data_IF_069748311121
#
_entry.id   IF_069748311121
#
_cell.length_a   1.000
_cell.length_b   1.000
_cell.length_c   1.000
_cell.angle_alpha   90.00
_cell.angle_beta   90.00
_cell.angle_gamma   90.00
#
_symmetry.space_group_name_H-M   'P 1'
#
loop_
_entity.id
_entity.type
_entity.pdbx_description
1 polymer ?
#
# COMPACT_ATOMS: atom_id res chain seq x y z
N UNK A 1 27.86 -4.39 -7.69
CA UNK A 1 26.57 -4.16 -6.85
C UNK A 1 25.67 -4.85 -6.39
N UNK A 2 25.28 -4.84 -4.78
CA UNK A 2 23.85 -5.09 -4.42
C UNK A 2 23.39 -3.84 -4.62
N UNK A 3 22.16 -4.86 -4.99
CA UNK A 3 20.90 -3.58 -5.36
C UNK A 3 20.07 -3.29 -4.34
N UNK A 4 19.92 -2.45 -3.87
CA UNK A 4 19.00 -1.92 -2.91
C UNK A 4 17.33 -2.10 -2.50
N UNK A 5 17.15 -2.69 -3.77
CA UNK A 5 15.90 -3.18 -3.16
C UNK A 5 15.14 -5.33 -3.88
N UNK A 6 15.15 -6.09 -3.54
CA UNK A 6 15.08 -7.39 -3.76
C UNK A 6 14.03 -8.08 -3.01
N UNK A 7 12.62 -8.26 -3.79
CA UNK A 7 11.32 -9.08 -3.47
C UNK A 7 11.37 -9.67 -4.65
N UNK A 8 11.82 -11.13 -4.35
CA UNK A 8 10.76 -12.35 -4.86
C UNK A 8 10.12 -13.32 -4.28
N UNK A 9 9.74 -12.88 -2.87
CA UNK A 9 9.03 -13.90 -2.35
C UNK A 9 7.84 -13.01 -1.29
N UNK A 10 7.17 -13.02 -0.98
CA UNK A 10 5.99 -12.27 0.21
C UNK A 10 6.25 -13.09 1.85
N UNK A 11 7.04 -14.31 1.39
CA UNK A 11 7.19 -14.89 2.65
C UNK A 11 8.69 -14.60 3.22
N UNK A 12 9.62 -14.80 2.81
CA UNK A 12 11.20 -15.20 2.82
C UNK A 12 11.82 -13.78 3.90
N UNK A 13 12.45 -14.70 4.58
CA UNK A 13 12.99 -13.25 5.55
C UNK A 13 13.61 -12.19 5.61
N UNK A 14 12.49 -11.49 6.29
CA UNK A 14 12.38 -9.63 5.92
C UNK A 14 13.70 -9.67 6.47
N UNK A 15 14.31 -8.72 5.67
CA UNK A 15 15.47 -7.97 5.79
C UNK A 15 15.08 -6.50 6.12
N UNK A 16 14.52 -6.10 5.21
CA UNK A 16 14.49 -4.51 5.55
C UNK A 16 12.55 -3.77 4.74
N UNK A 17 12.72 -2.72 5.48
CA UNK A 17 10.99 -2.37 5.63
C UNK A 17 10.62 -0.93 5.53
N UNK A 18 9.68 -0.27 5.02
CA UNK A 18 8.89 1.09 5.33
C UNK A 18 7.70 0.64 6.04
N UNK A 19 8.23 1.83 6.78
CA UNK A 19 6.83 1.64 7.35
C UNK A 19 6.40 3.55 7.83
N UNK A 20 5.20 3.84 8.48
CA UNK A 20 4.89 5.16 8.88
C UNK A 20 4.15 5.15 10.05
N UNK A 21 4.78 5.80 10.83
CA UNK A 21 4.46 6.04 12.21
C UNK A 21 3.15 7.20 12.10
N UNK A 22 1.81 6.87 12.66
CA UNK A 22 0.78 7.89 12.61
C UNK A 22 0.95 8.97 13.01
N UNK A 23 0.89 10.26 12.80
CA UNK A 23 1.14 11.64 12.63
C UNK A 23 -0.34 12.38 12.74
N UNK A 24 0.14 13.68 13.03
CA UNK A 24 -1.12 14.79 12.95
C UNK A 24 -1.92 14.73 11.55
N UNK A 25 -1.86 14.20 10.63
CA UNK A 25 -2.73 13.58 10.39
C UNK A 25 -4.04 12.81 10.13
N UNK A 26 -3.78 12.29 11.20
CA UNK A 26 -4.69 11.52 12.06
C UNK A 26 -6.06 12.73 12.67
N UNK A 27 -4.94 13.20 13.61
CA UNK A 27 -5.82 14.37 13.96
C UNK A 27 -6.57 15.45 13.59
N UNK A 28 -6.76 15.54 12.04
CA UNK A 28 -7.30 16.09 11.08
C UNK A 28 -8.05 15.78 10.28
N UNK A 29 -8.26 14.61 11.20
CA UNK A 29 -9.78 13.70 10.84
C UNK A 29 -10.78 14.31 11.59
N UNK A 30 -12.05 14.75 11.04
CA UNK A 30 -13.38 15.49 11.21
C UNK A 30 -14.30 14.15 10.78
N UNK A 31 -15.50 14.12 11.66
CA UNK A 31 -16.80 13.31 10.72
C UNK A 31 -17.03 14.00 9.85
N UNK A 32 -16.93 14.89 9.37
CA UNK A 32 -17.37 15.37 8.52
C UNK A 32 -16.95 15.11 7.19
N UNK A 33 -15.53 15.16 6.87
CA UNK A 33 -14.74 14.43 6.12
C UNK A 33 -13.95 13.52 5.92
N UNK A 34 -14.39 12.49 7.33
CA UNK A 34 -13.18 11.54 7.32
C UNK A 34 -13.88 10.32 5.99
N UNK A 35 -15.13 10.27 5.34
CA UNK A 35 -15.42 9.53 4.35
C UNK A 35 -14.90 10.12 3.26
N UNK A 36 -14.22 11.26 2.80
CA UNK A 36 -13.29 11.82 1.44
C UNK A 36 -12.23 11.27 1.76
N UNK A 37 -11.76 11.23 2.88
CA UNK A 37 -10.46 10.83 3.58
C UNK A 37 -10.37 9.13 3.54
N UNK A 38 -11.58 8.45 3.27
CA UNK A 38 -11.53 6.99 3.29
C UNK A 38 -11.62 6.50 4.57
N UNK A 39 -12.13 7.08 5.25
CA UNK A 39 -12.46 6.56 7.08
C UNK A 39 -13.68 6.47 7.28
N UNK A 40 -13.59 5.77 7.95
CA UNK A 40 -15.14 4.73 8.31
C UNK A 40 -15.37 5.31 10.20
N UNK A 41 -14.08 5.55 10.73
CA UNK A 41 -14.25 5.91 12.05
C UNK A 41 -12.68 6.96 12.49
N UNK A 42 -12.81 7.39 13.76
CA UNK A 42 -11.93 8.66 13.87
C UNK A 42 -10.52 7.87 15.00
N UNK A 43 -9.67 7.17 14.47
CA UNK A 43 -8.66 6.75 15.82
C UNK A 43 -8.12 7.67 16.70
N UNK A 44 -7.80 7.75 17.98
CA UNK A 44 -6.98 7.87 18.60
C UNK A 44 -5.27 7.79 18.53
N UNK A 45 -4.92 9.25 17.72
CA UNK A 45 -3.82 8.76 17.78
C UNK A 45 -2.73 8.42 18.78
N UNK A 46 -2.64 9.21 20.14
CA UNK A 46 -2.07 8.69 20.87
C UNK A 46 -1.74 7.08 21.23
N UNK A 47 -3.08 6.57 21.06
CA UNK A 47 -3.14 4.77 21.13
C UNK A 47 -2.56 4.21 19.67
N UNK A 48 -2.97 4.81 18.53
CA UNK A 48 -2.22 4.18 17.38
C UNK A 48 -1.26 4.67 17.38
N UNK A 49 -0.13 5.58 18.13
CA UNK A 49 1.28 5.49 18.48
C UNK A 49 2.01 4.42 18.50
N UNK A 50 1.54 3.87 19.68
CA UNK A 50 1.80 3.28 20.82
C UNK A 50 1.48 1.44 19.97
N UNK A 51 0.12 1.50 19.21
CA UNK A 51 0.04 0.22 19.14
C UNK A 51 1.00 0.16 17.73
N UNK A 52 1.52 1.27 17.03
CA UNK A 52 2.39 1.26 15.64
C UNK A 52 3.84 1.05 16.31
N UNK A 53 3.98 1.37 17.38
CA UNK A 53 5.50 1.09 17.79
C UNK A 53 5.51 -0.51 18.80
N UNK A 54 4.49 -0.60 19.10
CA UNK A 54 4.36 -2.44 19.42
C UNK A 54 4.87 -3.21 18.05
N UNK A 55 3.76 -2.61 16.79
CA UNK A 55 4.26 -3.61 15.42
C UNK A 55 5.34 -3.73 15.13
N UNK A 56 6.26 -1.88 15.02
CA UNK A 56 7.42 -2.21 14.81
C UNK A 56 8.49 -2.88 15.60
N UNK A 57 8.16 -3.34 16.95
CA UNK A 57 9.17 -4.03 17.71
C UNK A 57 8.71 -5.62 17.52
N UNK A 58 7.83 -5.68 17.20
CA UNK A 58 7.01 -6.64 16.13
C UNK A 58 8.16 -7.24 14.64
N UNK A 59 8.19 -6.46 14.17
CA UNK A 59 8.88 -6.17 12.85
C UNK A 59 10.38 -6.55 13.14
N UNK A 60 10.87 -5.63 13.70
CA UNK A 60 12.46 -5.70 13.95
C UNK A 60 12.71 -7.12 15.07
N UNK A 61 12.06 -8.10 15.58
CA UNK A 61 12.27 -9.22 16.32
C UNK A 61 12.41 -9.93 15.90
N UNK A 62 13.00 -10.33 14.57
CA UNK A 62 13.88 -11.43 13.69
C UNK A 62 14.98 -10.45 12.98
N UNK A 63 15.43 -9.26 13.59
CA UNK A 63 16.89 -8.64 13.03
C UNK A 63 15.97 -7.95 11.60
N UNK A 64 15.07 -7.26 11.25
CA UNK A 64 14.67 -6.93 9.85
C UNK A 64 14.90 -5.50 10.76
N UNK A 65 15.67 -4.36 9.59
CA UNK A 65 15.60 -3.00 9.53
C UNK A 65 14.45 -2.09 9.32
N UNK A 66 13.78 -1.84 10.30
CA UNK A 66 12.75 -0.72 10.23
C UNK A 66 13.08 0.67 9.44
N UNK A 67 12.79 1.19 8.51
CA UNK A 67 12.81 2.95 8.32
C UNK A 67 11.66 3.48 8.21
N UNK A 68 11.59 4.63 8.32
CA UNK A 68 10.34 5.59 8.68
C UNK A 68 10.13 6.08 7.15
N UNK A 69 9.33 6.20 6.38
CA UNK A 69 8.80 7.22 4.96
C UNK A 69 9.18 8.14 5.31
N UNK A 70 9.34 9.32 6.95
CA UNK A 70 9.14 10.71 6.92
C UNK A 70 10.65 10.52 6.79
N UNK A 71 11.21 9.82 7.54
CA UNK A 71 12.81 9.79 7.29
C UNK A 71 13.61 10.14 6.14
N UNK A 72 13.01 9.24 5.45
CA UNK A 72 13.42 9.22 3.96
C UNK A 72 13.09 10.26 3.18
N UNK A 73 11.90 10.62 3.35
CA UNK A 73 11.38 11.97 2.55
C UNK A 73 12.19 13.08 3.04
N UNK A 74 12.77 13.04 4.00
CA UNK A 74 13.24 14.10 4.77
C UNK A 74 14.65 14.25 4.31
N UNK A 75 15.38 13.45 4.05
CA UNK A 75 16.61 13.13 3.68
C UNK A 75 16.36 13.83 2.00
N UNK A 76 15.95 12.97 1.12
CA UNK A 76 15.79 13.07 -0.58
C UNK A 76 15.41 14.62 -0.27
N UNK A 77 14.64 15.68 0.32
CA UNK A 77 14.28 16.61 0.21
C UNK A 77 15.09 17.84 1.03
N UNK A 78 16.61 17.56 1.03
CA UNK A 78 17.34 18.44 1.93
C UNK A 78 18.08 18.84 0.81
N UNK A 79 18.43 19.40 -0.44
CA UNK A 79 18.29 20.15 -1.48
C UNK A 79 17.31 20.60 -1.78
N UNK A 80 17.85 21.84 -1.70
CA UNK A 80 16.17 22.90 -1.82
C UNK A 80 15.79 22.95 -3.77
N UNK A 81 16.18 22.87 -4.31
CA UNK A 81 16.12 22.46 -5.71
C UNK A 81 15.00 21.54 -5.84
N UNK A 82 15.53 20.31 -5.19
CA UNK A 82 14.46 19.21 -5.15
C UNK A 82 13.07 19.27 -4.18
N UNK A 83 13.69 19.94 -2.87
CA UNK A 83 12.14 20.41 -2.48
C UNK A 83 11.64 21.44 -3.07
N UNK A 84 11.68 22.43 -3.93
CA UNK A 84 11.23 23.04 -4.65
C UNK A 84 10.25 22.64 -5.80
N UNK A 85 10.92 21.08 -6.59
CA UNK A 85 10.44 20.81 -7.55
C UNK A 85 8.94 19.89 -6.72
N UNK A 86 9.34 19.09 -5.79
CA UNK A 86 8.62 18.56 -4.83
C UNK A 86 7.33 19.40 -4.60
N UNK A 87 7.49 20.86 -4.54
CA UNK A 87 6.33 21.57 -3.75
C UNK A 87 5.65 21.68 -5.00
N UNK A 88 6.36 22.05 -5.79
CA UNK A 88 5.45 22.46 -7.23
C UNK A 88 4.57 21.32 -7.94
N UNK A 89 5.65 20.01 -7.70
CA UNK A 89 4.36 19.04 -8.19
C UNK A 89 3.16 18.30 -7.70
N UNK A 90 3.55 18.84 -6.03
CA UNK A 90 2.59 18.22 -5.11
C UNK A 90 1.36 19.06 -5.03
N UNK A 91 1.70 20.39 -4.78
CA UNK A 91 0.61 21.82 -4.95
C UNK A 91 -0.01 21.41 -6.53
N UNK A 92 0.35 21.47 -7.92
CA UNK A 92 -0.39 21.23 -9.29
C UNK A 92 -1.05 19.67 -9.10
N UNK A 93 -0.71 18.77 -8.32
CA UNK A 93 -1.31 17.90 -7.67
C UNK A 93 -2.56 17.70 -7.02
N UNK A 94 -2.48 18.79 -6.30
CA UNK A 94 -3.61 18.75 -4.85
C UNK A 94 -4.84 19.87 -5.03
N UNK A 95 -4.63 21.21 -5.78
CA UNK A 95 -4.88 22.43 -6.30
C UNK A 95 -5.50 21.98 -7.55
N UNK A 96 -5.67 21.40 -8.13
CA UNK A 96 -6.38 20.84 -9.04
C UNK A 96 -7.85 22.03 -9.37
N UNK A 97 -8.89 21.91 -8.05
CA UNK A 97 -10.15 22.91 -8.10
C UNK A 97 -9.49 24.09 -8.04
N UNK A 98 -8.36 24.72 -7.89
CA UNK A 98 -7.94 26.12 -7.54
C UNK A 98 -7.02 26.49 -8.69
N UNK A 99 -6.97 25.74 -9.51
CA UNK A 99 -5.85 26.35 -11.10
C UNK A 99 -6.26 27.82 -10.98
N UNK A 100 -7.59 28.28 -10.51
CA UNK A 100 -7.59 29.83 -11.44
C UNK A 100 -7.65 30.74 -9.93
N UNK A 101 -6.85 30.15 -9.11
CA UNK A 101 -7.03 31.26 -7.88
C UNK A 101 -5.03 31.02 -7.66
N UNK A 102 -4.58 32.00 -8.31
CA UNK A 102 -3.24 32.02 -8.53
C UNK A 102 -2.15 32.59 -7.19
N UNK A 103 -3.10 33.14 -6.32
CA UNK A 103 -2.93 33.84 -5.15
C UNK A 103 -3.09 33.08 -3.94
N UNK A 104 -3.93 31.77 -4.27
CA UNK A 104 -4.03 30.83 -2.68
C UNK A 104 -2.58 29.99 -3.38
N UNK A 105 -2.30 29.85 -4.89
CA UNK A 105 -0.61 28.80 -5.39
C UNK A 105 0.09 29.57 -4.52
N UNK A 106 0.40 30.97 -4.72
CA UNK A 106 1.53 30.96 -4.20
C UNK A 106 2.02 31.13 -2.78
N UNK A 107 0.80 31.73 -2.06
CA UNK A 107 0.54 31.82 -0.84
C UNK A 107 1.04 30.44 -0.20
N UNK A 108 0.44 29.62 -0.57
CA UNK A 108 1.01 28.17 -0.36
C UNK A 108 2.50 27.70 -0.61
N UNK A 109 2.95 27.92 -2.00
CA UNK A 109 3.94 27.55 -2.24
C UNK A 109 5.49 28.73 -1.39
N UNK A 110 4.99 29.86 -1.21
CA UNK A 110 5.62 30.45 -0.24
C UNK A 110 5.69 29.56 1.19
N UNK A 111 4.63 29.68 1.89
CA UNK A 111 4.88 28.91 3.24
C UNK A 111 5.42 27.60 3.23
N UNK A 112 4.87 26.76 2.50
CA UNK A 112 6.27 25.23 1.61
C UNK A 112 7.38 25.57 1.95
N UNK A 113 8.04 26.49 1.18
CA UNK A 113 9.43 26.67 0.34
C UNK A 113 9.88 27.02 2.24
N UNK A 114 9.06 27.86 2.55
CA UNK A 114 10.00 28.60 3.92
C UNK A 114 9.99 27.57 5.04
N UNK A 115 9.86 26.14 4.93
CA UNK A 115 9.79 25.20 5.95
C UNK A 115 11.08 24.08 6.04
N UNK A 116 11.82 24.00 6.37
CA UNK A 116 12.76 23.14 6.45
C UNK A 116 12.53 21.57 6.32
N UNK A 117 13.56 20.97 5.48
CA UNK A 117 12.44 19.77 5.10
C UNK A 117 11.86 18.13 6.07
N UNK A 118 12.34 18.55 7.54
CA UNK A 118 11.37 17.39 7.97
C UNK A 118 10.00 18.23 8.53
N UNK A 119 9.75 19.48 8.91
CA UNK A 119 8.91 20.67 9.28
C UNK A 119 7.97 20.06 7.50
N UNK A 120 8.57 20.57 6.52
CA UNK A 120 7.65 20.20 5.43
C UNK A 120 7.36 18.87 4.80
N UNK A 121 7.79 17.58 5.26
CA UNK A 121 7.16 16.64 5.25
C UNK A 121 6.06 16.45 5.89
N UNK A 122 6.17 16.35 7.46
CA UNK A 122 5.15 16.83 8.65
C UNK A 122 3.84 17.90 8.14
N UNK A 123 4.21 18.51 7.45
CA UNK A 123 3.12 19.63 7.37
C UNK A 123 2.64 19.25 5.97
N UNK A 124 2.84 18.83 4.93
CA UNK A 124 2.63 18.16 3.70
C UNK A 124 1.41 16.94 4.32
N UNK A 125 1.97 16.17 5.17
CA UNK A 125 1.37 14.89 5.65
C UNK A 125 0.28 14.96 6.44
N UNK A 126 0.77 16.43 7.29
CA UNK A 126 -0.52 16.32 8.21
C UNK A 126 -1.80 17.25 7.19
N UNK A 127 -1.56 18.15 6.16
CA UNK A 127 -2.64 19.00 5.15
C UNK A 127 -2.31 19.95 5.97
N UNK A 128 -3.02 21.05 5.41
CA UNK A 128 -2.26 22.56 5.69
C UNK A 128 -3.91 23.53 5.78
N UNK A 129 -4.37 23.62 7.33
CA UNK A 129 -5.25 24.02 7.36
C UNK A 129 -5.47 25.80 6.99
N UNK A 130 -6.70 26.17 6.80
CA UNK A 130 -7.13 27.76 6.30
C UNK A 130 -6.18 28.69 7.42
N UNK A 131 -6.64 28.53 8.75
CA UNK A 131 -5.98 29.67 9.67
C UNK A 131 -4.96 29.60 10.08
N UNK A 132 -3.62 28.28 9.42
CA UNK A 132 -2.36 28.58 9.04
C UNK A 132 -1.76 29.39 8.16
N UNK A 133 -2.48 29.72 7.20
CA UNK A 133 -1.43 30.45 6.50
C UNK A 133 -2.54 31.58 5.96
N UNK A 134 -1.85 32.64 5.55
CA UNK A 134 -2.31 34.08 4.98
C UNK A 134 -2.62 33.98 3.52
N UNK A 135 -3.54 33.80 3.12
CA UNK A 135 -3.83 33.58 1.73
C UNK A 135 -4.29 34.70 1.14
N UNK A 136 -3.32 35.27 0.33
CA UNK A 136 -3.60 36.36 -0.59
C UNK A 136 -4.72 35.65 -2.09
N UNK A 137 -6.18 35.46 -1.56
CA UNK A 137 -6.90 34.83 -3.03
C UNK A 137 -7.38 36.08 -3.78
N UNK A 138 -7.64 35.98 -5.22
CA UNK A 138 -8.06 37.12 -5.98
C UNK A 138 -9.56 37.10 -6.01
N UNK A 139 -9.92 36.09 -5.27
CA UNK A 139 -11.63 35.37 -5.37
C UNK A 139 -12.12 35.77 -4.09
N UNK A 140 -12.45 36.98 -3.29
CA UNK A 140 -12.89 36.81 -2.19
C UNK A 140 -13.47 36.47 -1.47
N UNK A 141 -15.14 36.59 -2.40
CA UNK A 141 -16.07 35.66 -2.26
C UNK A 141 -16.63 34.27 -2.43
N UNK A 142 -15.41 33.77 -2.84
CA UNK A 142 -14.91 32.35 -2.71
C UNK A 142 -14.60 31.64 -1.70
N UNK A 143 -13.65 32.98 -1.40
CA UNK A 143 -13.21 32.25 0.25
C UNK A 143 -14.22 32.41 1.11
N UNK A 144 -14.83 33.36 1.29
CA UNK A 144 -16.00 33.38 2.31
C UNK A 144 -16.80 32.21 1.83
N UNK A 145 -17.56 31.86 1.07
CA UNK A 145 -18.66 30.60 0.83
C UNK A 145 -17.89 29.54 1.16
N UNK A 146 -16.53 29.63 1.20
CA UNK A 146 -15.89 27.85 1.33
C UNK A 146 -15.35 27.84 2.63
N UNK A 147 -16.02 28.72 3.59
CA UNK A 147 -15.37 28.42 5.06
C UNK A 147 -15.80 26.93 6.01
N UNK A 148 -16.88 26.50 5.38
CA UNK A 148 -16.91 25.04 5.62
C UNK A 148 -16.22 23.96 5.78
N UNK A 149 -15.15 24.04 4.81
CA UNK A 149 -13.65 23.21 4.56
C UNK A 149 -12.43 23.52 5.33
N UNK A 150 -12.28 23.14 6.23
CA UNK A 150 -11.11 23.39 7.45
C UNK A 150 -9.65 23.73 6.26
N UNK A 151 -9.36 23.04 5.18
CA UNK A 151 -7.99 23.01 4.52
C UNK A 151 -7.57 23.65 3.29
N UNK A 152 -7.01 23.98 2.98
CA UNK A 152 -5.84 24.12 1.69
C UNK A 152 -5.51 23.10 1.03
N UNK A 153 -4.63 22.54 2.22
CA UNK A 153 -4.12 21.34 1.82
C UNK A 153 -4.62 19.98 2.52
N UNK A 154 -5.62 18.82 1.89
CA UNK A 154 -6.09 17.65 2.31
C UNK A 154 -5.07 16.64 3.11
N UNK A 155 -5.44 16.66 4.36
CA UNK A 155 -4.33 15.77 5.05
C UNK A 155 -4.35 14.31 4.38
N UNK A 156 -3.14 13.55 5.04
CA UNK A 156 -2.67 12.45 4.29
C UNK A 156 -3.05 11.39 5.28
N UNK A 157 -4.31 11.01 6.13
CA UNK A 157 -4.24 9.70 6.93
C UNK A 157 -4.15 8.82 7.02
N UNK A 158 -4.30 7.96 5.16
CA UNK A 158 -3.67 6.86 5.17
C UNK A 158 -2.41 6.72 4.67
N UNK A 159 -1.26 7.65 5.12
CA UNK A 159 0.00 7.56 4.72
C UNK A 159 0.52 6.01 5.70
N UNK A 160 0.17 5.68 6.63
CA UNK A 160 0.73 4.35 7.78
C UNK A 160 0.39 3.46 7.06
N UNK A 161 -0.43 3.59 5.51
CA UNK A 161 -0.83 2.41 4.83
C UNK A 161 0.06 2.49 4.04
N UNK A 162 1.55 2.24 3.54
CA UNK A 162 2.71 2.11 3.33
C UNK A 162 2.64 1.18 2.18
N UNK A 163 1.93 0.19 2.12
CA UNK A 163 1.61 -0.89 1.22
C UNK A 163 1.58 -0.37 -0.41
N UNK A 164 0.39 0.61 -0.47
CA UNK A 164 -0.31 0.38 -1.92
C UNK A 164 0.53 1.61 -2.80
N UNK A 165 0.86 2.43 -2.15
CA UNK A 165 1.44 3.48 -3.05
C UNK A 165 2.64 3.44 -3.83
N UNK A 166 3.31 1.88 -3.94
CA UNK A 166 4.43 1.41 -4.49
C UNK A 166 4.81 0.10 -4.31
N UNK A 167 5.30 -0.76 -5.33
CA UNK A 167 5.38 -1.73 -4.51
C UNK A 167 7.06 -2.50 -5.53
N UNK A 168 7.69 -2.67 -4.65
CA UNK A 168 8.95 -3.76 -5.23
C UNK A 168 8.84 -5.41 -5.52
N UNK A 169 9.42 -5.20 -7.30
CA UNK A 169 8.96 -6.27 -7.76
C UNK A 169 9.99 -6.88 -8.11
N UNK A 170 10.65 -7.91 -7.97
CA UNK A 170 12.24 -7.96 -7.93
C UNK A 170 12.87 -6.93 -7.37
N UNK A 171 14.02 -6.67 -8.18
CA UNK A 171 14.99 -5.61 -8.10
C UNK A 171 14.63 -4.07 -8.58
N UNK A 172 13.19 -4.00 -9.07
CA UNK A 172 12.15 -3.26 -9.65
C UNK A 172 11.55 -2.44 -8.96
N UNK A 173 10.92 -0.97 -8.47
CA UNK A 173 9.83 -0.57 -8.35
C UNK A 173 8.72 -0.21 -9.21
N UNK A 174 7.31 -0.32 -8.50
CA UNK A 174 6.16 -0.02 -9.50
C UNK A 174 6.06 1.53 -8.12
N UNK A 175 5.95 2.75 -8.90
CA UNK A 175 5.32 3.71 -8.34
C UNK A 175 3.61 4.20 -8.97
N UNK A 176 2.80 3.31 -7.82
CA UNK A 176 1.54 3.00 -8.54
C UNK A 176 0.71 4.38 -8.50
N UNK A 177 -0.23 4.30 -9.14
CA UNK A 177 -1.51 5.50 -9.58
C UNK A 177 -2.58 4.62 -8.92
N UNK A 178 -2.74 5.69 -7.58
CA UNK A 178 -4.08 5.44 -6.95
C UNK A 178 -5.18 5.86 -7.52
N UNK A 179 -6.15 4.83 -7.24
CA UNK A 179 -7.55 4.93 -7.77
C UNK A 179 -7.85 6.39 -6.83
N UNK A 180 -8.22 6.31 -5.76
CA UNK A 180 -8.88 7.22 -5.12
C UNK A 180 -8.12 8.41 -4.58
N UNK A 181 -8.41 9.56 -4.84
CA UNK A 181 -8.32 11.27 -4.92
C UNK A 181 -7.80 11.42 -3.85
N UNK A 182 -7.88 10.96 -2.68
CA UNK A 182 -7.36 11.20 -1.29
C UNK A 182 -6.07 10.79 -0.70
N UNK A 183 -5.80 9.73 -1.74
CA UNK A 183 -4.25 9.06 -1.83
C UNK A 183 -3.64 9.32 -2.73
N UNK A 184 -3.40 10.01 -4.00
CA UNK A 184 -3.41 9.66 -5.19
C UNK A 184 -1.65 10.81 -4.60
N UNK A 185 -1.73 11.59 -3.85
CA UNK A 185 -0.28 12.08 -3.72
C UNK A 185 0.78 11.40 -2.54
N UNK A 186 0.34 10.37 -2.30
CA UNK A 186 1.21 9.59 -1.55
C UNK A 186 2.58 8.76 -1.85
N UNK A 187 2.09 8.62 -3.29
CA UNK A 187 3.05 7.81 -4.13
C UNK A 187 3.92 9.22 -4.60
N UNK A 188 4.02 10.08 -4.44
CA UNK A 188 4.70 10.77 -4.65
C UNK A 188 5.79 11.24 -3.61
N UNK A 189 5.65 11.04 -2.13
CA UNK A 189 7.10 10.67 -1.80
C UNK A 189 8.47 9.62 -1.61
N UNK A 190 7.29 8.34 -2.44
CA UNK A 190 8.01 7.49 -2.84
C UNK A 190 9.13 7.68 -3.98
N UNK A 191 8.00 8.46 -4.91
CA UNK A 191 9.44 8.69 -6.41
C UNK A 191 10.48 9.73 -5.93
N UNK A 192 10.06 10.48 -4.74
CA UNK A 192 11.18 11.29 -4.62
C UNK A 192 12.27 10.70 -3.46
N UNK A 193 11.82 9.82 -2.83
CA UNK A 193 12.81 8.69 -2.01
C UNK A 193 13.69 8.48 -3.16
N UNK A 194 13.44 7.64 -3.75
CA UNK A 194 13.94 6.57 -4.80
C UNK A 194 14.69 7.39 -5.95
N UNK A 195 14.36 8.59 -6.49
CA UNK A 195 14.77 9.67 -7.37
C UNK A 195 15.86 10.47 -6.71
N UNK A 196 15.85 10.98 -5.09
CA UNK A 196 17.01 11.60 -4.50
C UNK A 196 17.17 11.72 -3.24
N UNK A 197 16.96 10.47 -2.95
CA UNK A 197 17.59 9.94 -1.46
C UNK A 197 19.04 9.31 -1.55
N UNK A 198 20.15 9.64 -0.58
CA UNK A 198 21.52 9.44 -0.78
C UNK A 198 21.96 7.77 -1.70
N UNK A 199 20.88 7.03 -0.53
CA UNK A 199 20.97 5.67 -0.31
C UNK A 199 20.45 4.86 -2.38
N UNK A 200 19.37 5.67 -2.84
CA UNK A 200 18.81 5.17 -4.18
C UNK A 200 19.86 6.38 -5.24
N UNK A 201 19.80 7.29 -5.21
CA UNK A 201 20.72 8.35 -6.29
C UNK A 201 21.23 7.85 -7.48
N UNK A 202 22.46 7.33 -7.31
CA UNK A 202 23.42 6.67 -7.92
C UNK A 202 23.26 5.32 -8.41
N UNK A 203 22.00 4.67 -8.15
CA UNK A 203 22.09 3.43 -8.04
C UNK A 203 20.76 3.22 -9.26
N UNK A 204 20.51 2.23 -10.39
CA UNK A 204 20.22 1.77 -11.69
C UNK A 204 18.95 1.47 -11.05
N UNK A 205 18.20 2.17 -10.50
CA UNK A 205 16.73 1.06 -10.20
C UNK A 205 15.83 0.92 -11.03
N UNK A 206 14.98 0.08 -12.12
CA UNK A 206 14.60 0.05 -12.87
C UNK A 206 13.07 0.65 -12.27
N UNK A 207 12.43 1.53 -12.87
CA UNK A 207 10.80 2.05 -12.74
C UNK A 207 9.90 0.93 -13.47
N UNK A 208 9.22 0.23 -13.41
CA UNK A 208 8.50 -0.76 -13.93
C UNK A 208 7.05 -0.09 -14.28
N UNK A 209 6.19 0.86 -13.46
CA UNK A 209 5.09 1.34 -13.57
C UNK A 209 5.47 2.79 -12.93
N UNK A 210 4.48 3.58 -13.63
CA UNK A 210 4.57 4.88 -12.81
C UNK A 210 3.23 5.94 -13.34
N UNK A 211 2.68 6.72 -12.69
CA UNK A 211 1.48 7.50 -12.80
C UNK A 211 1.36 7.97 -14.47
N UNK A 212 2.12 7.88 -15.43
CA UNK A 212 1.83 8.26 -17.07
C UNK A 212 1.67 6.55 -17.42
N UNK A 213 1.72 5.82 -17.47
CA UNK A 213 0.97 4.48 -17.73
C UNK A 213 -0.84 4.47 -17.45
N UNK A 214 -0.83 5.59 -16.74
CA UNK A 214 -2.30 5.81 -16.79
C UNK A 214 -3.77 5.24 -16.35
N UNK A 215 -3.38 3.67 -15.76
CA UNK A 215 -4.41 3.13 -15.10
C UNK A 215 -3.98 2.71 -13.83
N UNK A 216 -5.30 2.78 -12.98
CA UNK A 216 -4.87 2.51 -11.61
C UNK A 216 -4.21 1.45 -11.30
N UNK A 217 -3.24 1.67 -10.11
CA UNK A 217 -2.93 -0.09 -9.80
C UNK A 217 -2.57 0.36 -8.29
N UNK A 218 -2.77 -1.05 -7.13
CA UNK A 218 -2.74 -0.04 -5.81
C UNK A 218 -1.90 -1.45 -5.01
N UNK A 219 -1.12 -1.73 -4.02
CA UNK A 219 0.15 -2.34 -3.99
C UNK A 219 -0.25 -3.71 -2.99
N UNK A 220 -1.57 -2.95 -2.39
CA UNK A 220 -2.78 -4.22 -1.70
C UNK A 220 -2.99 -5.78 -2.41
N UNK A 221 -3.23 -5.24 -3.97
CA UNK A 221 -3.06 -6.35 -4.98
C UNK A 221 -1.77 -6.95 -5.59
N UNK A 222 -1.12 -6.26 -5.13
CA UNK A 222 -0.06 -7.47 -5.88
C UNK A 222 0.82 -8.20 -4.83
N UNK A 223 1.02 -9.40 -5.10
CA UNK A 223 1.58 -10.26 -4.15
C UNK A 223 2.53 -11.90 -4.86
N UNK A 224 3.65 -10.92 -4.80
CA UNK A 224 5.16 -11.46 -5.30
C UNK A 224 5.17 -12.90 -4.91
N UNK A 225 4.41 -14.50 -5.61
CA UNK A 225 4.71 -15.51 -4.91
C UNK A 225 5.85 -16.49 -5.14
N UNK A 226 6.21 -16.18 -5.73
CA UNK A 226 7.68 -16.64 -6.06
C UNK A 226 8.96 -15.82 -7.39
N UNK A 227 10.00 -16.32 -7.25
CA UNK A 227 10.72 -15.66 -8.12
C UNK A 227 10.25 -15.20 -9.80
N UNK A 228 9.33 -16.36 -10.23
CA UNK A 228 9.12 -15.92 -11.74
C UNK A 228 7.42 -16.02 -11.95
N UNK A 229 6.51 -15.97 -10.56
CA UNK A 229 4.84 -15.47 -10.36
C UNK A 229 4.85 -14.52 -9.03
N UNK A 230 3.58 -14.00 -9.99
CA UNK A 230 2.95 -13.04 -8.95
C UNK A 230 1.41 -12.78 -9.32
N UNK A 231 0.55 -13.00 -8.03
CA UNK A 231 -0.52 -13.15 -8.07
C UNK A 231 -1.10 -11.34 -7.89
N UNK A 232 -2.19 -10.82 -8.84
CA UNK A 232 -2.23 -9.30 -8.56
C UNK A 232 -3.97 -9.44 -8.61
N UNK A 233 -4.63 -9.12 -8.05
CA UNK A 233 -6.08 -8.80 -7.77
C UNK A 233 -6.93 -7.76 -9.06
N UNK A 234 -7.82 -8.17 -9.63
CA UNK A 234 -8.50 -7.10 -10.08
C UNK A 234 -9.56 -7.07 -9.52
N UNK A 235 -9.68 -5.70 -8.84
CA UNK A 235 -10.38 -4.83 -7.79
C UNK A 235 -11.15 -3.64 -8.33
N UNK A 236 -11.87 -2.96 -6.71
CA UNK A 236 -12.03 -1.56 -7.25
C UNK A 236 -10.59 -0.76 -7.35
N UNK A 237 -9.52 -1.07 -6.63
CA UNK A 237 -8.58 -0.32 -6.95
C UNK A 237 -7.27 -0.73 -8.00
N UNK A 238 -7.21 -2.11 -8.45
CA UNK A 238 -6.67 -1.96 -9.86
C UNK A 238 -7.15 -2.79 -11.28
N UNK A 239 -6.96 -1.78 -12.12
CA UNK A 239 -7.87 -2.21 -13.53
C UNK A 239 -6.78 -3.40 -14.36
N UNK A 240 -7.54 -4.40 -14.88
CA UNK A 240 -6.80 -5.69 -15.91
C UNK A 240 -5.57 -4.63 -16.92
N UNK A 241 -6.42 -3.46 -17.34
CA UNK A 241 -4.89 -2.77 -18.17
C UNK A 241 -3.71 -2.61 -17.35
N UNK A 242 -4.04 -2.08 -16.35
CA UNK A 242 -2.91 -1.99 -15.26
C UNK A 242 -1.92 -3.17 -15.47
N UNK A 243 -2.72 -4.24 -14.99
CA UNK A 243 -2.15 -5.83 -14.61
C UNK A 243 -1.72 -6.04 -16.14
N UNK A 244 -1.89 -5.69 -17.17
CA UNK A 244 -1.32 -6.32 -18.69
C UNK A 244 -0.26 -5.21 -18.75
N UNK A 245 -0.38 -3.84 -18.45
CA UNK A 245 0.69 -3.00 -18.80
C UNK A 245 2.36 -3.37 -17.75
N UNK A 246 1.81 -3.52 -16.63
CA UNK A 246 2.31 -3.63 -15.76
C UNK A 246 3.36 -5.30 -16.22
N UNK A 247 2.77 -6.42 -16.60
CA UNK A 247 3.61 -7.47 -16.78
C UNK A 247 3.89 -7.36 -18.37
N UNK A 248 3.57 -6.50 -19.21
CA UNK A 248 4.72 -5.85 -20.51
C UNK A 248 5.97 -5.24 -19.68
N UNK A 249 5.78 -4.69 -19.00
CA UNK A 249 7.16 -3.89 -18.36
C UNK A 249 7.86 -4.81 -18.27
N UNK A 250 7.74 -5.42 -17.18
CA UNK A 250 8.29 -6.48 -16.48
C UNK A 250 9.10 -7.49 -17.45
N UNK A 251 8.63 -7.75 -18.64
CA UNK A 251 9.18 -8.63 -19.69
C UNK A 251 10.14 -7.61 -20.36
N UNK A 252 10.10 -6.44 -20.75
CA UNK A 252 10.84 -5.71 -21.60
C UNK A 252 12.22 -5.06 -20.80
N UNK A 253 11.84 -5.16 -19.36
CA UNK A 253 12.92 -5.04 -18.51
C UNK A 253 14.02 -6.39 -18.02
N UNK A 254 13.54 -7.56 -18.40
CA UNK A 254 14.10 -8.82 -18.23
C UNK A 254 14.17 -9.21 -16.48
N UNK A 255 12.48 -8.56 -16.13
CA UNK A 255 13.27 -8.91 -14.39
C UNK A 255 13.25 -10.45 -14.15
N UNK A 256 12.78 -11.21 -14.75
CA UNK A 256 12.60 -12.58 -14.31
C UNK A 256 10.89 -13.22 -14.06
N UNK A 257 10.45 -12.35 -14.47
CA UNK A 257 9.14 -13.02 -14.22
C UNK A 257 8.14 -13.40 -15.24
N UNK A 258 7.72 -14.63 -15.28
CA UNK A 258 7.22 -15.42 -16.13
C UNK A 258 5.78 -15.17 -16.04
N UNK A 259 4.87 -15.36 -15.46
CA UNK A 259 3.95 -15.12 -14.79
C UNK A 259 3.08 -13.92 -14.22
N UNK A 260 2.20 -14.36 -14.56
CA UNK A 260 1.25 -13.30 -14.27
C UNK A 260 -0.46 -14.04 -13.35
N UNK A 261 -1.01 -13.91 -12.31
CA UNK A 261 -1.81 -14.84 -11.90
C UNK A 261 -3.01 -13.60 -11.65
N UNK A 262 -3.64 -12.98 -12.32
CA UNK A 262 -4.71 -12.32 -12.11
C UNK A 262 -5.86 -12.54 -11.49
N UNK A 263 -6.40 -12.16 -10.16
CA UNK A 263 -7.25 -13.29 -9.91
C UNK A 263 -8.75 -11.78 -9.68
N UNK A 264 -9.80 -12.17 -10.21
CA UNK A 264 -11.04 -11.42 -9.62
C UNK A 264 -11.87 -11.52 -8.62
N UNK A 265 -11.58 -10.58 -7.56
CA UNK A 265 -11.92 -10.68 -6.48
C UNK A 265 -13.63 -9.97 -6.52
N UNK A 266 -14.99 -10.25 -5.25
CA UNK A 266 -16.13 -9.33 -5.43
C UNK A 266 -15.70 -8.24 -5.33
N UNK A 267 -16.26 -7.05 -5.82
CA UNK A 267 -16.27 -5.81 -5.58
C UNK A 267 -17.30 -5.57 -4.41
N UNK A 268 -17.04 -5.21 -3.37
CA UNK A 268 -17.38 -4.87 -2.21
C UNK A 268 -16.16 -4.35 -1.62
N UNK A 269 -16.80 -2.94 -0.41
CA UNK A 269 -16.01 -2.06 0.54
C UNK A 269 -15.43 -3.11 1.31
N UNK A 270 -16.02 -3.93 1.66
CA UNK A 270 -14.59 -5.40 2.50
C UNK A 270 -13.41 -5.80 2.23
N UNK A 271 -13.91 -5.80 0.46
CA UNK A 271 -13.02 -6.28 -0.05
C UNK A 271 -12.25 -5.04 -1.26
N UNK A 272 -11.24 -4.42 -0.53
CA UNK A 272 -11.22 -3.64 -1.34
C UNK A 272 -9.64 -4.07 -2.19
N UNK A 273 -8.59 -5.11 -1.77
CA UNK A 273 -7.63 -5.41 -2.35
C UNK A 273 -7.37 -6.77 -2.68
N UNK A 274 -6.72 -7.32 -3.01
CA UNK A 274 -6.21 -9.10 -2.71
C UNK A 274 -5.94 -9.52 -1.59
N UNK A 275 -4.80 -8.67 -0.92
CA UNK A 275 -4.56 -8.93 0.40
C UNK A 275 -5.33 -9.03 1.57
N UNK A 276 -6.95 -8.50 1.43
CA UNK A 276 -7.55 -8.23 2.60
C UNK A 276 -8.68 -9.49 2.38
N UNK A 277 -8.77 -10.50 1.28
CA UNK A 277 -9.14 -11.07 1.27
C UNK A 277 -8.45 -12.96 1.16
N UNK A 278 -7.34 -12.60 0.96
CA UNK A 278 -5.90 -14.07 0.11
C UNK A 278 -4.86 -12.98 0.45
N UNK A 279 -3.79 -14.17 1.34
CA UNK A 279 -2.36 -13.43 1.65
C UNK A 279 -2.06 -14.99 1.85
N UNK A 280 -0.56 -15.36 1.20
CA UNK A 280 0.61 -16.29 1.46
C UNK A 280 1.10 -15.85 2.90
N UNK A 281 0.94 -16.90 3.63
CA UNK A 281 1.37 -17.13 5.07
C UNK A 281 2.96 -18.30 5.40
N UNK A 282 2.58 -19.24 4.16
CA UNK A 282 3.90 -20.40 4.28
C UNK A 282 4.26 -20.80 3.31
N UNK A 283 4.91 -21.60 2.46
CA UNK A 283 5.17 -21.96 1.04
C UNK A 283 3.98 -22.26 0.87
N UNK A 284 3.31 -23.11 1.24
CA UNK A 284 1.82 -24.08 0.63
C UNK A 284 0.86 -23.72 1.79
N UNK A 285 0.86 -22.14 2.35
CA UNK A 285 -0.43 -21.99 2.95
C UNK A 285 -0.77 -20.67 2.70
N UNK A 286 -2.14 -20.59 2.59
CA UNK A 286 -2.39 -19.29 2.41
C UNK A 286 -3.71 -18.90 3.03
N UNK A 287 -3.79 -17.67 3.67
CA UNK A 287 -4.84 -17.21 4.40
C UNK A 287 -6.28 -16.66 3.41
N UNK A 288 -7.65 -16.90 3.09
CA UNK A 288 -8.69 -16.98 2.66
C UNK A 288 -9.79 -16.56 3.15
N UNK A 289 -10.47 -15.28 2.71
CA UNK A 289 -11.76 -14.97 3.06
C UNK A 289 -12.96 -16.14 2.95
N UNK A 290 -13.77 -16.89 3.63
CA UNK A 290 -14.79 -18.03 3.46
C UNK A 290 -15.61 -17.43 2.35
N UNK A 291 -16.08 -16.44 1.73
CA UNK A 291 -16.93 -15.98 0.64
C UNK A 291 -16.22 -16.04 -0.43
N UNK A 292 -14.89 -15.65 -0.47
CA UNK A 292 -13.82 -16.04 -1.66
C UNK A 292 -13.26 -17.65 -1.92
N UNK A 293 -13.49 -18.01 -0.86
CA UNK A 293 -13.18 -19.68 -0.54
C UNK A 293 -14.38 -20.38 -1.56
N UNK A 294 -15.90 -19.79 -0.73
CA UNK A 294 -16.75 -20.56 -1.36
C UNK A 294 -16.51 -20.43 -2.88
N UNK A 295 -16.08 -19.85 -3.97
CA UNK A 295 -16.66 -19.09 -5.22
C UNK A 295 -14.66 -19.55 -6.01
N UNK A 296 -13.91 -20.54 -4.97
CA UNK A 296 -12.58 -20.71 -5.34
C UNK A 296 -12.50 -21.62 -6.52
N UNK A 297 -13.44 -22.19 -6.70
CA UNK A 297 -13.82 -23.47 -7.83
C UNK A 297 -14.56 -22.51 -9.02
N UNK A 298 -14.74 -21.70 -9.06
CA UNK A 298 -15.59 -20.52 -9.98
C UNK A 298 -15.12 -19.07 -9.91
N UNK A 299 -14.13 -19.06 -9.92
CA UNK A 299 -13.25 -17.76 -9.86
C UNK A 299 -13.07 -17.56 -11.14
N UNK A 300 -13.42 -16.11 -11.51
CA UNK A 300 -12.49 -15.87 -12.90
C UNK A 300 -11.13 -15.66 -12.64
N UNK A 301 -10.11 -16.43 -13.17
CA UNK A 301 -9.21 -15.93 -12.79
C UNK A 301 -7.85 -15.93 -14.51
N UNK A 302 -7.35 -15.44 -14.58
CA UNK A 302 -6.46 -14.94 -15.54
C UNK A 302 -4.83 -15.51 -15.41
N UNK A 303 -4.28 -15.96 -16.55
CA UNK A 303 -2.80 -16.14 -16.43
C UNK A 303 -2.09 -15.56 -17.39
N UNK A 304 -1.45 -14.53 -17.23
CA UNK A 304 -0.57 -13.62 -18.12
C UNK A 304 0.60 -15.08 -18.15
N UNK A 305 0.92 -15.15 -19.66
CA UNK A 305 2.28 -15.61 -19.80
C UNK A 305 2.86 -15.18 -21.21
N UNK A 306 4.25 -15.44 -21.25
CA UNK A 306 5.35 -15.53 -22.70
C UNK A 306 4.30 -17.13 -23.24
N UNK A 307 4.22 -16.73 -24.65
CA UNK A 307 3.93 -17.73 -25.69
C UNK A 307 5.08 -18.00 -26.35
N UNK A 308 5.18 -18.97 -27.04
CA UNK A 308 6.16 -19.30 -28.00
C UNK A 308 6.93 -18.53 -29.03
N UNK A 309 5.79 -17.66 -29.42
CA UNK A 309 6.54 -16.24 -30.12
C UNK A 309 6.88 -15.16 -29.38
N UNK A 310 7.14 -15.11 -28.29
CA UNK A 310 7.26 -13.62 -27.54
C UNK A 310 6.25 -13.17 -27.13
N UNK A 311 4.99 -13.33 -27.69
CA UNK A 311 3.84 -12.50 -27.10
C UNK A 311 3.26 -12.61 -26.34
N UNK A 312 2.41 -12.21 -25.63
CA UNK A 312 1.77 -12.14 -24.28
C UNK A 312 0.67 -12.85 -24.75
N UNK A 313 0.28 -13.93 -23.70
CA UNK A 313 -1.00 -14.68 -24.09
C UNK A 313 -1.62 -14.59 -22.63
N UNK A 314 -2.62 -15.17 -22.80
CA UNK A 314 -3.98 -14.46 -21.44
C UNK A 314 -4.91 -15.80 -21.34
N UNK A 315 -4.99 -16.87 -20.73
CA UNK A 315 -5.51 -18.10 -20.49
C UNK A 315 -6.34 -17.53 -18.75
N UNK A 316 -7.99 -18.14 -19.75
CA UNK A 316 -9.01 -17.92 -18.34
C UNK A 316 -9.19 -19.23 -17.75
N UNK A 317 -8.40 -19.45 -16.43
CA UNK A 317 -8.81 -20.28 -15.12
C UNK A 317 -9.92 -20.10 -14.46
N UNK A 318 -10.72 -20.95 -13.89
CA UNK A 318 -11.83 -21.31 -13.21
C UNK A 318 -11.39 -21.80 -11.45
N UNK A 319 -10.16 -22.09 -10.93
CA UNK A 319 -10.16 -22.95 -9.98
C UNK A 319 -9.08 -22.41 -9.51
N UNK A 320 -8.86 -21.71 -8.29
CA UNK A 320 -7.79 -21.07 -7.64
C UNK A 320 -6.91 -21.86 -6.99
N UNK A 321 -7.72 -22.67 -6.38
CA UNK A 321 -6.25 -24.09 -5.42
C UNK A 321 -5.61 -24.46 -7.19
N UNK A 322 -6.08 -25.00 -7.98
CA UNK A 322 -5.70 -26.02 -8.86
C UNK A 322 -4.45 -24.84 -9.88
N UNK A 323 -5.28 -23.34 -10.02
CA UNK A 323 -4.19 -22.58 -10.71
C UNK A 323 -2.72 -22.64 -9.71
N UNK A 324 -3.05 -22.17 -8.38
CA UNK A 324 -2.41 -22.11 -7.61
C UNK A 324 -1.00 -22.96 -7.81
N UNK A 325 -1.68 -24.10 -7.34
CA UNK A 325 -0.68 -25.15 -7.35
C UNK A 325 0.07 -25.39 -8.88
N UNK A 326 -0.24 -25.84 -9.69
CA UNK A 326 0.22 -25.50 -11.15
C UNK A 326 1.43 -24.06 -11.54
N UNK A 327 0.87 -23.56 -10.86
CA UNK A 327 2.13 -21.88 -11.47
C UNK A 327 2.43 -22.06 -10.35
N UNK A 328 3.01 -22.48 -8.83
CA UNK A 328 3.92 -22.74 -8.41
C UNK A 328 4.40 -24.11 -7.86
N UNK A 329 4.19 -24.42 -8.69
CA UNK A 329 4.44 -26.48 -8.89
C UNK A 329 4.45 -26.85 -7.36
N UNK A 330 3.36 -26.84 -6.81
CA UNK A 330 3.30 -26.88 -5.25
C UNK A 330 2.24 -28.36 -5.72
N UNK A 331 3.08 -29.56 -4.78
CA UNK A 331 1.89 -30.76 -4.29
C UNK A 331 0.89 -30.79 -3.47
N UNK A 332 0.72 -30.26 -2.73
CA UNK A 332 -0.13 -29.62 -1.74
C UNK A 332 -0.02 -28.07 -1.65
N UNK A 333 -1.79 -27.75 -1.06
CA UNK A 333 -1.77 -26.13 -1.01
C UNK A 333 -2.80 -26.40 0.06
N UNK A 334 -2.75 -25.48 1.05
CA UNK A 334 -3.16 -25.40 2.38
C UNK A 334 -4.33 -23.73 2.24
N UNK A 335 -5.83 -23.89 1.84
CA UNK A 335 -6.35 -22.48 2.54
C UNK A 335 -7.12 -22.70 3.43
N UNK A 336 -6.63 -21.50 4.14
CA UNK A 336 -6.88 -21.14 5.50
C UNK A 336 -7.89 -20.53 6.06
N UNK A 337 -8.86 -21.07 6.13
CA UNK A 337 -10.20 -19.50 5.91
C UNK A 337 -10.12 -18.65 7.40
N UNK A 338 -9.77 -17.46 7.42
CA UNK A 338 -10.43 -16.54 7.90
C UNK A 338 -11.94 -17.19 9.24
N UNK A 339 -11.47 -16.53 10.44
CA UNK A 339 -12.90 -16.75 11.19
C UNK A 339 -13.41 -18.26 11.33
N UNK A 340 -12.18 -19.22 11.09
CA UNK A 340 -12.47 -20.56 10.87
C UNK A 340 -13.59 -21.31 10.27
N UNK A 341 -13.83 -20.27 9.31
CA UNK A 341 -14.68 -20.53 8.08
C UNK A 341 -16.21 -20.27 8.64
N UNK A 342 -16.67 -19.61 9.90
CA UNK A 342 -17.84 -19.39 9.95
C UNK A 342 -18.22 -17.81 10.18
N UNK A 343 -19.32 -17.85 9.60
CA UNK A 343 -19.84 -16.68 8.88
C UNK A 343 -20.11 -15.14 9.70
N UNK A 344 -20.11 -15.73 10.84
CA UNK A 344 -20.17 -14.20 12.01
C UNK A 344 -18.92 -13.46 12.32
N UNK A 345 -17.96 -15.06 12.93
CA UNK A 345 -16.70 -15.07 13.27
C UNK A 345 -15.63 -13.80 11.84
N UNK A 346 -15.90 -14.77 10.46
CA UNK A 346 -15.41 -14.50 9.26
C UNK A 346 -15.85 -12.74 8.89
N UNK A 347 -16.86 -12.33 9.09
CA UNK A 347 -17.21 -11.18 9.23
C UNK A 347 -16.91 -10.25 9.95
N UNK A 348 -16.67 -10.29 10.88
CA UNK A 348 -16.60 -9.75 12.37
C UNK A 348 -15.03 -9.63 11.81
N UNK A 349 -13.82 -10.32 11.70
CA UNK A 349 -12.38 -10.60 11.62
C UNK A 349 -12.11 -10.05 10.34
N UNK A 350 -13.32 -9.75 9.16
CA UNK A 350 -12.49 -9.18 8.06
C UNK A 350 -12.61 -7.72 7.96
N UNK A 351 -13.44 -7.29 9.31
CA UNK A 351 -14.02 -5.96 9.41
C UNK A 351 -12.52 -5.22 10.22
N UNK A 352 -12.04 -6.22 10.94
CA UNK A 352 -10.81 -6.06 11.19
C UNK A 352 -9.05 -6.46 10.70
N UNK A 353 -9.24 -6.84 9.13
CA UNK A 353 -8.24 -7.52 8.00
C UNK A 353 -7.50 -8.64 8.45
N UNK A 354 -8.11 -9.55 8.81
CA UNK A 354 -7.89 -11.34 9.22
C UNK A 354 -7.15 -11.46 8.30
N UNK A 355 -7.32 -11.00 6.97
CA UNK A 355 -6.55 -11.97 6.12
C UNK A 355 -5.09 -11.21 5.69
N UNK A 356 -5.28 -9.77 6.39
CA UNK A 356 -4.48 -9.05 5.95
C UNK A 356 -3.46 -9.01 6.83
N UNK A 357 -2.27 -10.41 6.89
CA UNK A 357 -1.27 -10.63 7.52
C UNK A 357 -0.08 -10.43 6.65
N UNK A 358 1.04 -9.99 7.75
CA UNK A 358 2.23 -9.91 7.32
C UNK A 358 3.24 -11.05 7.33
N UNK A 359 4.02 -11.84 6.61
CA UNK A 359 5.26 -12.53 6.90
C UNK A 359 6.36 -12.13 7.34
N UNK A 360 7.09 -12.33 8.31
CA UNK A 360 8.44 -12.25 8.75
C UNK A 360 9.64 -13.07 7.77
N UNK A 361 8.97 -14.34 8.03
CA UNK A 361 9.92 -15.46 7.71
C UNK A 361 8.29 -16.55 7.09
N UNK A 362 8.59 -17.69 6.05
CA UNK A 362 8.05 -18.72 6.00
C UNK A 362 7.30 -19.41 7.25
N UNK A 363 5.86 -19.62 7.28
CA UNK A 363 5.40 -19.81 8.98
C UNK A 363 5.50 -18.98 9.70
N UNK A 364 5.67 -17.83 9.48
CA UNK A 364 6.36 -16.87 11.03
C UNK A 364 5.39 -15.62 10.81
N UNK A 365 4.21 -15.04 10.35
CA UNK A 365 3.53 -13.93 10.66
C UNK A 365 3.20 -12.70 11.46
N UNK A 366 2.70 -11.49 10.99
CA UNK A 366 2.24 -10.46 12.40
C UNK A 366 0.76 -10.85 11.66
N UNK A 367 0.13 -10.20 12.84
CA UNK A 367 -1.41 -10.29 12.77
C UNK A 367 -1.71 -9.32 14.04
N UNK A 368 -3.29 -8.73 13.48
CA UNK A 368 -3.77 -8.31 14.41
C UNK A 368 -4.63 -9.18 16.13
N UNK A 369 -3.79 -8.56 17.04
CA UNK A 369 -4.64 -9.25 18.12
C UNK A 369 -6.22 -9.68 18.34
N UNK A 370 -6.77 -8.64 17.71
CA UNK A 370 -8.00 -8.73 17.50
C UNK A 370 -9.03 -9.97 16.60
N UNK A 371 -8.18 -10.59 16.06
CA UNK A 371 -8.68 -11.44 15.30
C UNK A 371 -8.11 -12.76 15.66
N UNK A 372 -8.91 -13.05 16.49
CA UNK A 372 -8.21 -14.40 17.78
C UNK A 372 -8.70 -15.58 17.09
N UNK A 373 -10.15 -16.04 16.92
CA UNK A 373 -9.87 -16.69 15.61
C UNK A 373 -9.58 -17.24 14.68
N UNK A 374 -9.15 -16.48 14.05
CA UNK A 374 -8.15 -16.39 12.54
C UNK A 374 -6.63 -16.77 13.62
N UNK A 375 -6.60 -16.37 14.30
CA UNK A 375 -5.16 -16.65 14.68
C UNK A 375 -5.23 -17.66 15.31
N UNK A 376 -6.45 -18.18 16.00
CA UNK A 376 -6.02 -19.80 16.77
C UNK A 376 -6.09 -20.81 15.57
N UNK A 377 -7.03 -20.16 14.55
CA UNK A 377 -6.99 -21.17 13.50
C UNK A 377 -5.75 -21.24 12.67
N UNK A 378 -5.07 -20.60 12.45
CA UNK A 378 -3.68 -20.12 12.15
C UNK A 378 -2.75 -21.17 12.50
N UNK A 379 -2.53 -21.04 13.96
CA UNK A 379 -2.09 -21.97 15.03
C UNK A 379 -2.11 -23.11 14.83
N UNK A 380 -3.02 -23.49 14.24
CA UNK A 380 -3.64 -24.83 14.58
C UNK A 380 -3.24 -25.41 13.07
N UNK A 381 -2.92 -24.94 12.33
CA UNK A 381 -2.56 -25.20 10.89
C UNK A 381 -0.66 -24.96 10.96
N UNK A 382 0.08 -24.91 12.14
CA UNK A 382 1.47 -25.33 12.51
C UNK A 382 1.94 -23.59 11.80
N UNK A 383 1.42 -22.23 12.27
CA UNK A 383 1.72 -21.15 11.54
C UNK A 383 2.17 -20.63 13.02
N UNK A 384 3.27 -19.74 13.22
CA UNK A 384 3.74 -19.00 14.19
C UNK A 384 3.12 -17.71 14.39
N UNK A 385 2.26 -17.19 14.92
CA UNK A 385 1.51 -16.09 14.72
C UNK A 385 1.97 -14.93 16.25
N UNK A 386 2.74 -13.76 15.70
CA UNK A 386 2.87 -13.06 16.64
C UNK A 386 1.98 -11.77 16.40
N UNK A 387 1.13 -11.86 17.62
CA UNK A 387 0.29 -10.62 17.78
C UNK A 387 0.37 -9.40 17.80
N UNK A 388 -0.04 -8.34 17.81
CA UNK A 388 0.27 -7.09 17.83
C UNK A 388 -1.44 -6.41 18.13
N UNK A 389 -1.21 -4.77 19.05
CA UNK A 389 -2.44 -4.51 19.37
C UNK A 389 -2.84 -3.36 18.62
N UNK A 390 -4.51 -3.53 18.10
CA UNK A 390 -5.09 -2.99 17.16
C UNK A 390 -6.22 -2.28 17.64
N UNK A 391 -6.50 -1.66 18.69
CA UNK A 391 -8.03 -0.99 18.90
C UNK A 391 -8.29 0.17 17.97
N UNK A 392 -7.06 1.08 17.48
CA UNK A 392 -6.89 2.41 17.26
C UNK A 392 -6.43 2.10 14.93
N UNK A 393 -5.44 1.25 15.37
CA UNK A 393 -4.81 1.30 14.40
C UNK A 393 -5.95 0.46 12.90
N UNK A 394 -6.63 -0.65 13.60
CA UNK A 394 -7.76 -1.44 12.50
C UNK A 394 -8.69 -0.39 12.11
N UNK A 395 -8.98 0.62 12.75
CA UNK A 395 -10.37 1.80 12.44
C UNK A 395 -9.91 2.39 11.08
N UNK A 396 -8.77 2.20 10.64
CA UNK A 396 -8.56 2.89 9.21
C UNK A 396 -8.65 1.72 8.00
N UNK A 397 -8.76 0.39 7.96
CA UNK A 397 -8.94 -0.50 7.49
C UNK A 397 -8.61 -1.16 7.13
N UNK A 398 -7.30 -1.27 7.51
CA UNK A 398 -5.83 -1.78 6.70
C UNK A 398 -5.09 -2.76 8.18
N UNK A 399 -4.72 -3.76 7.39
CA UNK A 399 -4.00 -5.09 8.43
C UNK A 399 -2.45 -4.83 8.41
N UNK A 400 -1.66 -5.43 9.25
CA UNK A 400 -0.17 -5.33 9.22
C UNK A 400 0.53 -4.99 7.80
N UNK A 401 0.13 -6.03 7.09
CA UNK A 401 0.81 -5.98 5.05
C UNK A 401 0.36 -4.70 4.86
N UNK A 402 -0.95 -4.04 4.79
CA UNK A 402 -0.96 -2.61 4.86
C UNK A 402 -0.19 -1.33 5.00
N UNK A 403 -0.03 -1.68 6.27
CA UNK A 403 0.98 -0.70 7.00
C UNK A 403 2.69 -0.84 6.70
N UNK A 404 3.16 -1.83 5.59
CA UNK A 404 4.58 -2.59 5.24
C UNK A 404 4.55 -2.12 3.84
N UNK A 405 5.79 -1.34 3.40
CA UNK A 405 6.55 -1.99 1.99
C UNK A 405 7.75 -2.77 2.58
N UNK A 406 8.01 -3.39 2.28
CA UNK A 406 9.30 -4.41 2.05
C UNK A 406 10.06 -4.05 1.34
N UNK A 407 11.37 -3.82 1.31
CA UNK A 407 12.33 -3.19 0.37
C UNK A 407 13.47 -4.67 0.00
N UNK A 408 13.47 -5.09 1.04
CA UNK A 408 14.48 -6.37 0.87
C UNK A 408 14.08 -7.43 1.68
N UNK A 409 13.89 -8.96 1.16
CA UNK A 409 13.97 -10.30 1.50
C UNK A 409 15.34 -10.78 0.98
N UNK A 410 15.27 -12.37 1.92
CA UNK A 410 16.26 -12.62 1.55
C UNK A 410 16.06 -14.01 0.29
#
# INVERSE_FOLDING_TARGET
>A
MTTPFRIFSEINELEKVIVHRPGKEIENLSPEYMEELLFDDIPNLRIAQREHDEFVKALSSKGAEVVYLTDMATEALKEEHVRKKFITEYLHSSLKHLRYDSGIYYSLEEFLVSKPPAELVETVISGVRRNEVNVKSEYLMAEMINHDFPFYLDPLPNMYFTRDPAAIIGESISLNLMDQKARKNETLFLKYIVKHSHDYVNKDIPIIYDKDDGFPIEAGDILILSPDVIAIGISARTSPHAIEKLFRNLRTLKTGFKKVIAIQIPKKRAFMHLDTVFTQVDIDKFTIHPTVMKIAAEMDIYILQENKDGEIEVEKRNDLTKTLKECLALEELTLIPVGDGQAIEAAREQWNDGSNTFALAPGTIITYDRNYVTNDTLRAHGINVIEVPSSELARGRGGPRCMTMPLKRK
#
